data_IF_996945830039
#
_entry.id   IF_996945830039
#
_cell.length_a   1.000
_cell.length_b   1.000
_cell.length_c   1.000
_cell.angle_alpha   90.00
_cell.angle_beta   90.00
_cell.angle_gamma   90.00
#
_symmetry.space_group_name_H-M   'P 1'
#
loop_
_entity.id
_entity.type
_entity.pdbx_description
1 polymer ?
#
# COMPACT_ATOMS: atom_id res chain seq x y z
N UNK A 1 -43.76 22.88 -22.80
CA UNK A 1 -44.44 23.42 -20.88
C UNK A 1 -44.01 22.20 -20.73
N UNK A 2 -42.59 21.92 -19.65
CA UNK A 2 -42.04 20.18 -19.35
C UNK A 2 -42.54 20.77 -17.59
N UNK A 3 -43.71 20.31 -16.95
CA UNK A 3 -43.80 20.70 -15.83
C UNK A 3 -43.19 20.36 -14.50
N UNK A 4 -42.43 20.91 -13.89
CA UNK A 4 -41.43 21.11 -12.72
C UNK A 4 -41.61 20.46 -11.33
N UNK A 5 -43.32 19.52 -11.24
CA UNK A 5 -43.71 19.52 -9.90
C UNK A 5 -43.72 18.21 -9.43
N UNK A 6 -43.03 17.35 -10.17
CA UNK A 6 -43.03 15.79 -9.73
C UNK A 6 -41.19 15.37 -8.71
N UNK A 7 -40.33 16.44 -8.50
CA UNK A 7 -39.45 16.08 -7.73
C UNK A 7 -39.42 16.30 -6.55
N UNK A 8 -40.86 15.56 -6.00
CA UNK A 8 -40.81 16.02 -4.44
C UNK A 8 -40.90 14.29 -3.98
N UNK A 9 -39.79 13.94 -4.61
CA UNK A 9 -38.75 12.41 -3.59
C UNK A 9 -38.25 12.83 -2.47
N UNK A 10 -38.48 13.48 -1.69
CA UNK A 10 -37.99 13.62 -0.16
C UNK A 10 -37.65 12.87 0.75
N UNK A 11 -36.31 12.48 0.54
CA UNK A 11 -35.84 11.46 1.83
C UNK A 11 -34.25 11.02 1.65
N UNK A 12 -34.53 10.31 0.17
CA UNK A 12 -33.56 9.22 -0.06
C UNK A 12 -31.91 9.79 -0.40
N UNK A 13 -32.47 11.21 -1.10
CA UNK A 13 -31.43 11.70 -1.60
C UNK A 13 -29.85 12.25 -1.09
N UNK A 14 -30.35 12.09 0.33
CA UNK A 14 -29.25 13.30 0.57
C UNK A 14 -28.59 12.75 1.96
N UNK A 15 -28.83 11.44 2.41
CA UNK A 15 -27.70 10.64 3.60
C UNK A 15 -26.50 9.93 2.83
N UNK A 16 -26.70 9.71 1.63
CA UNK A 16 -25.77 8.95 0.80
C UNK A 16 -24.05 9.41 0.61
N UNK A 17 -24.33 10.85 0.83
CA UNK A 17 -22.74 11.45 0.59
C UNK A 17 -21.81 11.46 2.19
N UNK A 18 -22.57 11.17 3.01
CA UNK A 18 -22.32 10.90 4.58
C UNK A 18 -22.14 9.39 4.83
N UNK A 19 -22.82 8.26 4.12
CA UNK A 19 -22.41 6.93 3.95
C UNK A 19 -21.56 6.66 3.05
N UNK A 20 -20.93 7.38 1.83
CA UNK A 20 -20.07 7.22 1.30
C UNK A 20 -18.67 7.48 1.91
N UNK A 21 -18.57 8.47 2.50
CA UNK A 21 -17.56 8.61 3.49
C UNK A 21 -17.21 7.93 4.36
N UNK A 22 -18.50 6.77 5.30
CA UNK A 22 -18.29 5.69 6.26
C UNK A 22 -17.94 4.83 5.68
N UNK A 23 -17.98 4.61 4.16
CA UNK A 23 -17.13 3.31 3.22
C UNK A 23 -15.75 2.86 3.88
N UNK A 24 -15.87 1.40 4.61
CA UNK A 24 -14.70 0.85 5.20
C UNK A 24 -13.88 0.47 3.43
N UNK A 25 -13.22 1.29 2.95
CA UNK A 25 -12.48 1.11 1.41
C UNK A 25 -11.28 1.00 1.80
N UNK A 26 -10.30 -0.06 1.85
CA UNK A 26 -8.32 -0.14 2.26
C UNK A 26 -7.19 0.75 1.18
N UNK A 27 -8.45 1.49 -0.17
CA UNK A 27 -7.59 2.14 -0.67
C UNK A 27 -6.46 3.15 -0.12
N UNK A 28 -6.75 3.52 0.77
CA UNK A 28 -5.63 4.56 1.20
C UNK A 28 -4.67 3.48 2.11
N UNK A 29 -5.22 2.95 3.05
CA UNK A 29 -4.20 1.87 3.61
C UNK A 29 -2.99 0.99 2.54
N UNK A 30 -3.69 0.43 1.46
CA UNK A 30 -2.88 -0.44 0.54
C UNK A 30 -1.98 0.83 -0.16
N UNK A 31 -2.23 2.41 -0.35
CA UNK A 31 -1.56 3.10 -1.33
C UNK A 31 -0.09 3.61 0.02
N UNK A 32 -0.50 3.33 0.84
CA UNK A 32 0.39 4.03 2.29
C UNK A 32 0.97 2.74 2.06
N UNK A 33 0.66 1.64 2.45
CA UNK A 33 1.77 0.39 2.07
C UNK A 33 2.94 0.77 0.60
N UNK A 34 1.92 0.55 -0.30
CA UNK A 34 3.10 0.71 -1.42
C UNK A 34 3.87 1.80 -0.95
N UNK A 35 4.13 2.72 -0.88
CA UNK A 35 4.81 3.99 -0.56
C UNK A 35 5.58 3.98 0.56
N UNK A 36 4.47 3.36 1.64
CA UNK A 36 6.20 3.15 2.68
C UNK A 36 5.78 4.01 3.83
N UNK A 37 5.17 5.25 3.12
CA UNK A 37 4.71 6.67 4.32
C UNK A 37 3.70 7.25 3.85
N UNK A 38 3.22 8.31 4.64
CA UNK A 38 2.69 9.34 4.00
C UNK A 38 3.26 10.68 3.68
N UNK A 39 2.34 11.76 2.64
CA UNK A 39 2.74 12.46 2.28
C UNK A 39 1.94 14.05 2.47
N UNK A 40 2.69 15.19 2.27
CA UNK A 40 1.42 16.19 3.12
C UNK A 40 0.33 16.97 1.90
N UNK A 41 0.51 15.69 0.73
CA UNK A 41 -0.84 15.66 -0.73
C UNK A 41 -1.66 14.93 0.22
N UNK A 42 -1.20 13.76 0.81
CA UNK A 42 -2.69 13.04 1.18
C UNK A 42 -3.43 13.61 2.09
N UNK A 43 -3.19 14.61 2.79
CA UNK A 43 -4.34 15.73 3.34
C UNK A 43 -5.04 16.13 3.00
N UNK A 44 -4.90 16.42 1.61
CA UNK A 44 -6.06 16.87 0.13
C UNK A 44 -6.53 15.68 -0.31
N UNK A 45 -5.54 14.86 -0.52
CA UNK A 45 -6.45 13.98 -1.06
C UNK A 45 -7.72 12.79 0.32
N UNK A 46 -8.84 13.18 -0.48
CA UNK A 46 -10.30 12.96 -0.01
C UNK A 46 -10.43 11.66 -0.01
N UNK A 47 -10.91 10.37 -0.02
CA UNK A 47 -11.57 9.51 -0.14
C UNK A 47 -12.13 8.68 0.97
N UNK A 48 -13.07 7.83 0.87
CA UNK A 48 -13.50 6.77 1.71
C UNK A 48 -12.43 6.12 2.29
N UNK A 49 -13.21 5.61 3.57
CA UNK A 49 -11.95 5.11 4.70
C UNK A 49 -10.95 5.39 5.04
N UNK A 50 -11.03 6.77 5.30
CA UNK A 50 -10.02 7.40 6.07
C UNK A 50 -9.51 7.27 7.23
N UNK A 51 -10.91 6.63 8.20
CA UNK A 51 -10.58 5.61 9.10
C UNK A 51 -9.47 4.79 9.34
N UNK A 52 -9.46 4.03 7.98
CA UNK A 52 -8.86 2.90 7.95
C UNK A 52 -7.68 2.95 7.49
N UNK A 53 -6.62 3.94 7.19
CA UNK A 53 -6.04 4.27 7.13
C UNK A 53 -4.36 3.24 7.96
N UNK A 54 -4.95 3.50 9.68
CA UNK A 54 -4.12 2.80 10.14
C UNK A 54 -4.23 1.15 10.19
N UNK A 55 -5.09 0.78 9.65
CA UNK A 55 -5.00 -0.41 8.76
C UNK A 55 -4.28 -0.62 8.26
N UNK A 56 -3.47 -0.02 7.89
CA UNK A 56 -1.98 -0.27 6.54
C UNK A 56 -1.46 -1.84 7.00
N UNK A 57 -1.26 -1.48 8.76
CA UNK A 57 -0.39 -2.43 9.03
C UNK A 57 -0.67 -4.11 8.92
N UNK A 58 -2.04 -4.35 8.91
CA UNK A 58 -2.09 -5.38 8.89
C UNK A 58 -3.16 -5.82 7.83
N UNK A 59 -2.53 -5.00 6.94
CA UNK A 59 -3.21 -5.74 4.81
C UNK A 59 -2.32 -6.85 4.33
N UNK A 60 -1.82 -7.38 5.01
CA UNK A 60 -1.19 -8.88 4.53
C UNK A 60 -2.00 -9.54 4.94
N UNK A 61 -3.55 -9.64 5.79
CA UNK A 61 -4.56 -10.50 6.06
C UNK A 61 -3.71 -11.73 7.15
N UNK A 62 -2.85 -11.24 7.74
CA UNK A 62 -2.43 -12.32 8.74
C UNK A 62 -1.35 -13.37 8.03
N UNK A 63 -0.84 -13.49 7.15
CA UNK A 63 -0.02 -13.73 6.32
C UNK A 63 1.44 -13.34 6.59
N UNK A 64 2.49 -14.68 7.03
CA UNK A 64 3.59 -14.70 7.56
C UNK A 64 4.53 -15.69 6.50
N UNK A 65 4.90 -15.20 5.77
CA UNK A 65 5.64 -16.43 4.12
C UNK A 65 6.50 -16.69 4.92
N UNK A 66 7.15 -18.27 4.40
CA UNK A 66 8.28 -18.57 4.83
C UNK A 66 9.45 -18.43 3.85
N UNK A 67 10.40 -17.85 4.16
CA UNK A 67 11.66 -16.97 3.19
C UNK A 67 13.17 -18.21 2.94
N UNK A 68 13.69 -18.54 2.48
CA UNK A 68 14.98 -18.80 2.40
C UNK A 68 16.05 -18.47 1.44
N UNK A 69 17.29 -18.46 2.24
CA UNK A 69 18.32 -17.69 1.43
C UNK A 69 19.25 -18.76 0.93
N UNK A 70 19.02 -18.73 0.09
CA UNK A 70 19.52 -19.51 -1.24
C UNK A 70 21.08 -19.33 -1.46
N UNK A 71 21.19 -17.73 -0.79
CA UNK A 71 23.02 -17.91 -0.72
C UNK A 71 23.71 -18.55 0.88
N UNK A 72 22.65 -18.51 1.69
CA UNK A 72 23.32 -18.84 3.19
C UNK A 72 22.90 -20.24 3.48
N UNK A 73 21.36 -20.74 3.24
CA UNK A 73 20.95 -21.60 3.90
C UNK A 73 19.49 -21.17 4.55
N UNK A 74 19.74 -19.74 5.02
CA UNK A 74 19.05 -19.91 6.73
C UNK A 74 17.49 -19.49 6.20
N UNK A 75 16.93 -19.68 6.81
CA UNK A 75 14.83 -20.04 6.89
C UNK A 75 14.43 -18.82 7.93
N UNK A 76 13.70 -18.04 7.37
CA UNK A 76 12.54 -16.97 8.08
C UNK A 76 11.79 -16.88 7.63
N UNK A 77 10.64 -16.22 8.56
CA UNK A 77 9.78 -15.55 8.04
C UNK A 77 9.64 -14.21 8.22
N UNK A 78 9.25 -13.57 6.68
CA UNK A 78 8.46 -12.08 6.69
C UNK A 78 7.99 -11.89 7.27
N UNK A 79 8.03 -10.60 8.38
CA UNK A 79 7.50 -10.00 8.99
C UNK A 79 6.77 -8.62 8.44
N UNK A 80 7.35 -7.88 7.78
CA UNK A 80 6.88 -7.02 7.37
C UNK A 80 6.00 -7.04 6.55
N UNK A 81 4.29 -6.67 6.82
CA UNK A 81 3.49 -6.81 6.15
C UNK A 81 3.10 -6.07 4.56
N UNK A 82 3.25 -4.97 4.81
CA UNK A 82 3.65 -4.02 3.30
C UNK A 82 4.28 -5.03 2.03
N UNK A 83 5.30 -5.38 2.42
CA UNK A 83 6.08 -6.59 1.59
C UNK A 83 5.30 -7.82 1.30
N UNK A 84 4.54 -8.26 2.31
CA UNK A 84 3.63 -9.42 1.68
C UNK A 84 2.70 -9.37 1.10
N UNK A 85 2.08 -7.96 1.18
CA UNK A 85 0.82 -7.73 0.68
C UNK A 85 1.01 -7.30 -0.64
N UNK A 86 2.57 -6.43 -1.30
CA UNK A 86 2.85 -6.24 -2.39
C UNK A 86 3.19 -7.57 -2.69
N UNK A 87 3.61 -8.50 -2.10
CA UNK A 87 4.20 -10.06 -3.03
C UNK A 87 2.99 -11.01 -3.41
N UNK A 88 1.57 -11.09 -2.60
CA UNK A 88 0.80 -11.52 -3.12
C UNK A 88 0.52 -10.71 -4.03
N UNK A 89 0.12 -9.26 -4.21
CA UNK A 89 -0.54 -8.83 -5.62
C UNK A 89 -0.12 -8.72 -6.86
N UNK A 90 1.69 -9.41 -6.84
CA UNK A 90 2.66 -9.34 -8.46
C UNK A 90 2.39 -11.21 -8.22
N UNK A 91 2.22 -11.80 -7.31
CA UNK A 91 2.53 -13.61 -7.26
C UNK A 91 1.75 -13.66 -8.02
N UNK A 92 1.57 -14.79 -9.03
CA UNK A 92 0.76 -15.67 -9.91
C UNK A 92 1.21 -17.56 -9.04
N UNK A 93 -0.15 -17.89 -9.17
CA UNK A 93 -0.64 -19.69 -8.42
C UNK A 93 0.45 -20.13 -10.21
N UNK A 94 1.31 -21.20 -9.35
CA UNK A 94 2.35 -21.80 -10.29
C UNK A 94 3.31 -21.46 -11.07
N UNK A 95 3.56 -20.00 -10.73
CA UNK A 95 4.35 -19.55 -11.66
C UNK A 95 5.85 -18.57 -10.31
N UNK A 96 6.86 -18.87 -10.87
CA UNK A 96 8.38 -17.67 -9.97
C UNK A 96 7.94 -16.15 -10.71
N UNK A 97 7.68 -15.61 -9.87
CA UNK A 97 7.97 -14.26 -10.27
C UNK A 97 9.39 -13.80 -9.69
N UNK A 98 10.07 -13.30 -10.32
CA UNK A 98 11.48 -12.67 -9.68
C UNK A 98 11.29 -11.30 -9.87
N UNK A 99 11.90 -10.56 -8.27
CA UNK A 99 11.88 -9.17 -7.72
C UNK A 99 13.04 -8.99 -7.48
N UNK A 100 13.60 -7.35 -7.58
CA UNK A 100 14.84 -7.08 -7.34
C UNK A 100 14.81 -5.65 -6.74
N UNK A 101 15.14 -5.58 -5.72
CA UNK A 101 15.60 -4.42 -4.34
C UNK A 101 16.47 -4.00 -5.21
N UNK A 102 16.33 -2.77 -4.91
CA UNK A 102 17.28 -1.23 -5.02
C UNK A 102 17.07 -0.36 -4.46
N UNK A 103 18.83 0.44 -3.80
CA UNK A 103 18.06 1.98 -3.19
C UNK A 103 17.81 2.89 -4.48
N UNK A 104 16.86 3.21 -3.36
CA UNK A 104 16.38 4.63 -4.12
C UNK A 104 17.69 5.93 -4.51
N UNK A 105 17.89 6.07 -5.56
CA UNK A 105 18.64 6.68 -6.03
C UNK A 105 18.67 7.82 -5.64
N UNK A 106 19.74 8.36 -4.71
CA UNK A 106 20.48 9.27 -3.97
C UNK A 106 19.85 11.04 -4.40
N UNK A 107 18.74 11.54 -3.42
CA UNK A 107 18.71 12.35 -4.44
C UNK A 107 19.52 13.68 -3.92
N UNK A 108 19.37 14.41 -4.73
CA UNK A 108 19.98 16.04 -4.47
C UNK A 108 19.81 16.66 -3.44
N UNK A 109 20.27 16.71 -2.07
CA UNK A 109 19.90 17.86 -1.27
C UNK A 109 19.72 19.36 -1.93
N UNK A 110 19.89 19.92 -2.76
CA UNK A 110 19.72 20.76 -3.93
C UNK A 110 18.15 21.25 -4.28
N UNK A 111 17.58 20.16 -4.31
CA UNK A 111 15.98 20.23 -4.61
C UNK A 111 15.08 20.71 -3.88
N UNK A 112 14.43 21.65 -4.19
CA UNK A 112 13.38 21.70 -3.36
C UNK A 112 11.93 20.67 -2.99
N UNK A 113 11.50 20.54 -1.49
CA UNK A 113 11.04 19.59 -1.42
C UNK A 113 10.05 19.41 -2.12
N UNK A 114 8.83 20.17 -2.53
CA UNK A 114 8.35 19.84 -4.03
C UNK A 114 8.67 18.70 -4.99
N UNK A 115 9.94 19.51 -5.30
CA UNK A 115 10.20 18.45 -6.40
C UNK A 115 10.86 17.08 -6.15
N UNK A 116 11.94 17.12 -5.26
CA UNK A 116 11.81 15.79 -4.30
C UNK A 116 10.46 14.80 -4.43
N UNK A 117 9.59 15.66 -4.05
CA UNK A 117 8.36 14.70 -3.63
C UNK A 117 7.64 14.08 -4.63
N UNK A 118 7.71 15.09 -6.23
CA UNK A 118 7.40 14.42 -7.32
C UNK A 118 8.44 13.69 -7.91
N UNK A 119 9.22 13.69 -7.79
CA UNK A 119 10.79 12.88 -8.50
C UNK A 119 10.04 11.40 -7.92
N UNK A 120 10.26 11.23 -6.43
CA UNK A 120 9.05 10.27 -5.44
C UNK A 120 8.13 9.52 -6.37
N UNK A 121 7.37 10.35 -6.59
CA UNK A 121 5.67 9.77 -7.66
C UNK A 121 6.42 9.17 -8.68
N UNK A 122 7.04 10.20 -9.53
CA UNK A 122 7.47 9.40 -11.01
C UNK A 122 8.79 8.08 -10.72
N UNK A 123 9.12 7.76 -10.00
CA UNK A 123 9.56 6.01 -9.51
C UNK A 123 8.28 5.42 -9.85
N UNK A 124 7.02 5.73 -9.29
CA UNK A 124 6.54 4.90 -9.69
C UNK A 124 5.66 4.73 -10.79
N UNK A 125 5.90 5.51 -11.66
CA UNK A 125 5.55 5.52 -12.91
C UNK A 125 5.22 7.24 -13.07
N UNK A 126 4.53 7.61 -13.99
CA UNK A 126 3.98 8.62 -14.56
C UNK A 126 2.27 8.42 -15.19
N UNK A 127 1.60 7.40 -15.34
CA UNK A 127 0.33 7.33 -14.80
C UNK A 127 -0.50 7.20 -13.08
N UNK A 128 0.44 6.37 -12.59
CA UNK A 128 0.10 6.50 -11.27
C UNK A 128 0.17 8.12 -10.54
N UNK A 129 1.05 8.94 -11.04
CA UNK A 129 1.62 9.94 -10.45
C UNK A 129 0.41 10.78 -11.42
N UNK A 130 -0.05 10.76 -12.15
CA UNK A 130 -1.06 11.73 -12.50
C UNK A 130 -2.35 11.58 -12.46
N UNK A 131 -2.66 10.02 -11.73
CA UNK A 131 -3.41 9.48 -11.09
C UNK A 131 -3.98 10.17 -9.91
N UNK A 132 -3.20 10.22 -9.09
CA UNK A 132 -2.66 10.60 -7.64
C UNK A 132 -2.84 12.20 -7.62
N UNK A 133 -1.99 12.80 -8.47
CA UNK A 133 -2.16 14.42 -8.36
C UNK A 133 -3.70 15.06 -8.94
N UNK A 134 -4.24 14.40 -9.88
CA UNK A 134 -5.67 14.74 -9.76
C UNK A 134 -6.30 14.87 -8.45
N UNK A 135 -6.87 13.76 -7.61
CA UNK A 135 -7.57 13.84 -5.97
C UNK A 135 -7.42 15.33 -5.60
N UNK A 136 -5.76 15.27 -5.41
CA UNK A 136 -5.73 16.77 -4.32
C UNK A 136 -6.23 18.01 -5.36
N UNK A 137 -6.15 17.86 -6.46
CA UNK A 137 -6.80 18.75 -7.40
C UNK A 137 -8.36 18.88 -7.79
N UNK A 138 -8.79 17.95 -7.29
CA UNK A 138 -10.38 18.02 -7.48
C UNK A 138 -11.01 18.10 -6.47
N UNK A 139 -10.36 18.06 -4.84
CA UNK A 139 -10.99 18.56 -3.72
C UNK A 139 -10.18 19.76 -4.06
N UNK A 140 -9.55 20.30 -4.40
CA UNK A 140 -9.59 22.06 -4.41
C UNK A 140 -10.71 23.04 -5.14
N UNK A 141 -11.01 22.26 -6.23
CA UNK A 141 -11.99 22.71 -7.08
C UNK A 141 -13.28 22.32 -6.68
N UNK A 142 -13.83 21.20 -5.68
CA UNK A 142 -15.00 20.95 -5.06
C UNK A 142 -14.86 22.07 -3.58
N UNK A 143 -13.85 22.43 -3.09
CA UNK A 143 -14.12 23.76 -2.55
C UNK A 143 -14.24 24.97 -2.93
N UNK A 144 -13.67 25.06 -3.70
CA UNK A 144 -13.87 26.41 -4.72
C UNK A 144 -15.89 26.47 -4.62
N UNK A 145 -15.84 25.49 -5.51
CA UNK A 145 -17.32 25.34 -5.97
C UNK A 145 -18.27 25.74 -4.77
N UNK A 146 -17.94 24.51 -3.65
CA UNK A 146 -18.82 24.65 -2.33
C UNK A 146 -18.45 26.12 -1.80
N UNK A 147 -17.32 26.95 -1.59
CA UNK A 147 -17.81 28.03 -1.24
C UNK A 147 -18.57 29.26 -2.01
N UNK A 148 -18.55 28.93 -3.41
CA UNK A 148 -18.94 30.38 -4.34
C UNK A 148 -20.79 29.86 -3.98
N UNK A 149 -20.95 28.55 -3.82
CA UNK A 149 -22.59 28.31 -3.16
C UNK A 149 -22.76 28.82 -2.59
N UNK A 150 -21.93 29.06 -1.15
CA UNK A 150 -21.77 29.56 0.45
C UNK A 150 -22.55 28.22 1.18
N UNK A 151 -22.25 27.12 0.75
CA UNK A 151 -22.57 26.14 1.69
C UNK A 151 -21.48 25.69 3.16
N UNK A 152 -22.03 26.58 3.85
CA UNK A 152 -21.30 26.35 5.21
C UNK A 152 -21.12 24.80 5.94
N UNK A 153 -22.17 24.43 5.85
CA UNK A 153 -22.59 22.80 5.55
C UNK A 153 -21.45 22.04 5.18
N UNK A 154 -21.24 21.69 3.82
CA UNK A 154 -20.53 21.12 3.15
C UNK A 154 -19.50 21.58 3.53
N UNK A 155 -19.36 22.88 3.62
CA UNK A 155 -17.37 23.52 3.51
C UNK A 155 -17.38 22.69 5.29
N UNK A 156 -17.61 22.27 6.35
CA UNK A 156 -17.87 22.46 7.10
C UNK A 156 -17.24 20.86 7.85
N UNK A 157 -18.32 19.99 7.02
CA UNK A 157 -18.07 18.47 6.70
C UNK A 157 -16.42 17.97 5.78
N UNK A 158 -16.51 19.20 4.73
CA UNK A 158 -14.85 18.80 4.26
C UNK A 158 -13.83 19.13 4.84
N UNK A 159 -13.99 20.21 5.79
CA UNK A 159 -13.28 20.65 6.67
C UNK A 159 -12.97 19.43 7.76
N UNK A 160 -13.79 19.25 8.42
CA UNK A 160 -13.91 17.50 9.18
C UNK A 160 -12.74 15.83 8.81
N UNK A 161 -12.83 16.09 7.52
CA UNK A 161 -12.67 14.95 6.36
C UNK A 161 -11.06 15.19 6.61
N UNK A 162 -10.61 16.50 5.84
CA UNK A 162 -9.01 17.45 5.99
C UNK A 162 -8.26 17.05 7.17
N UNK A 163 -9.28 17.60 8.22
CA UNK A 163 -8.56 17.24 9.67
C UNK A 163 -8.24 15.95 9.72
N UNK A 164 -8.94 15.12 10.10
CA UNK A 164 -9.32 13.61 10.26
C UNK A 164 -7.92 13.02 9.40
N UNK A 165 -7.61 13.28 7.75
CA UNK A 165 -6.55 13.11 6.91
C UNK A 165 -5.34 13.65 7.56
N UNK A 166 -5.41 15.36 7.89
CA UNK A 166 -4.14 15.88 8.24
C UNK A 166 -3.82 14.72 9.81
N UNK A 167 -4.37 14.53 10.76
CA UNK A 167 -3.97 13.80 12.17
C UNK A 167 -3.39 12.17 11.41
N UNK A 168 -4.35 11.90 10.47
CA UNK A 168 -4.07 10.04 10.02
C UNK A 168 -2.55 10.36 9.49
N UNK A 169 -2.23 11.05 8.60
CA UNK A 169 -1.03 11.83 8.04
C UNK A 169 0.16 11.63 8.64
N UNK A 170 -0.04 12.74 9.73
CA UNK A 170 1.03 13.21 11.02
C UNK A 170 1.34 11.88 11.60
N UNK A 171 0.27 10.93 12.27
CA UNK A 171 0.93 9.58 12.74
C UNK A 171 1.11 9.10 11.98
N UNK A 172 1.09 8.36 10.66
CA UNK A 172 1.87 7.44 9.78
C UNK A 172 3.45 8.16 9.55
N UNK A 173 3.71 9.32 9.58
CA UNK A 173 4.46 9.78 9.15
C UNK A 173 5.68 10.12 10.34
N UNK A 174 5.19 9.61 11.84
CA UNK A 174 5.80 9.83 12.58
C UNK A 174 5.84 7.82 13.26
N UNK A 175 5.10 6.86 12.60
CA UNK A 175 5.18 5.75 12.80
C UNK A 175 6.24 5.11 11.49
N UNK A 176 6.01 5.97 10.49
CA UNK A 176 6.69 5.14 9.21
C UNK A 176 8.54 5.40 9.16
N UNK A 177 9.06 5.26 10.45
CA UNK A 177 10.13 5.53 10.55
C UNK A 177 11.71 4.61 10.48
N UNK A 178 12.37 4.15 9.82
CA UNK A 178 13.11 3.02 10.05
C UNK A 178 13.75 2.68 11.20
N UNK A 179 13.32 1.28 12.00
CA UNK A 179 13.59 1.15 12.89
C UNK A 179 14.58 0.26 12.94
N UNK A 180 15.33 -0.77 13.81
CA UNK A 180 16.08 -1.96 13.91
C UNK A 180 15.99 -2.87 12.37
N UNK A 181 16.55 -3.31 11.77
CA UNK A 181 16.63 -4.46 10.90
C UNK A 181 17.46 -5.28 10.76
N UNK A 182 18.38 -5.59 11.60
CA UNK A 182 19.21 -6.54 11.80
C UNK A 182 20.69 -5.96 11.74
N UNK A 183 21.44 -7.27 12.05
CA UNK A 183 23.30 -6.70 12.12
C UNK A 183 23.43 -6.17 10.49
N UNK A 184 24.26 -5.11 10.21
CA UNK A 184 24.91 -4.65 9.04
C UNK A 184 26.04 -5.92 8.07
N UNK A 185 25.21 -5.85 6.82
CA UNK A 185 26.00 -7.17 6.07
C UNK A 185 26.13 -6.27 4.74
N UNK A 186 27.26 -5.10 4.91
CA UNK A 186 27.90 -4.71 3.86
C UNK A 186 28.11 -4.98 2.38
N UNK A 187 27.88 -5.11 1.30
CA UNK A 187 27.82 -5.38 0.38
C UNK A 187 28.01 -6.95 -0.21
N UNK A 188 27.56 -7.78 0.58
CA UNK A 188 27.05 -9.33 0.51
C UNK A 188 25.50 -8.87 0.03
N UNK A 189 25.55 -9.84 -1.46
CA UNK A 189 24.56 -9.87 -2.45
C UNK A 189 23.84 -11.46 -2.19
N UNK A 190 22.39 -11.14 -1.84
CA UNK A 190 21.49 -12.22 -1.03
C UNK A 190 20.42 -12.65 -2.23
N UNK A 191 19.52 -13.36 -2.29
CA UNK A 191 18.83 -13.84 -3.17
C UNK A 191 17.96 -14.91 -2.29
N UNK A 192 16.77 -14.61 -2.42
CA UNK A 192 15.72 -15.05 -1.03
C UNK A 192 14.68 -15.55 -1.83
N UNK A 193 14.20 -17.14 -2.05
CA UNK A 193 13.23 -18.05 -2.29
C UNK A 193 12.52 -17.93 -1.44
N UNK A 194 10.97 -17.57 -1.48
CA UNK A 194 9.90 -16.41 -1.17
C UNK A 194 8.68 -18.04 -1.58
N UNK A 195 8.16 -18.51 -0.87
CA UNK A 195 6.59 -19.45 -0.67
C UNK A 195 5.30 -18.43 0.25
N UNK A 196 4.63 -18.24 -0.74
CA UNK A 196 3.58 -17.23 0.04
C UNK A 196 2.07 -18.49 -0.48
N UNK A 197 1.12 -18.23 -0.01
CA UNK A 197 -0.35 -18.84 0.17
C UNK A 197 -0.25 -19.49 -1.30
N UNK A 198 -1.44 -20.41 -1.97
CA UNK A 198 -1.73 -20.57 -3.50
C UNK A 198 -0.85 -20.93 -4.18
N UNK A 199 0.42 -20.95 -3.01
CA UNK A 199 1.23 -21.92 -4.07
C UNK A 199 2.10 -20.84 -5.71
N UNK A 200 2.18 -19.59 -4.88
CA UNK A 200 3.07 -18.21 -5.56
C UNK A 200 4.58 -17.91 -5.30
N UNK A 201 5.21 -18.57 -6.01
CA UNK A 201 6.51 -18.42 -6.03
C UNK A 201 7.68 -16.99 -5.84
N UNK A 202 8.13 -16.17 -5.24
CA UNK A 202 8.77 -15.43 -5.45
C UNK A 202 10.10 -15.58 -5.40
N UNK A 203 11.03 -15.12 -6.07
CA UNK A 203 12.34 -14.86 -6.16
C UNK A 203 12.46 -13.60 -5.91
N UNK A 204 13.30 -12.80 -4.78
CA UNK A 204 13.68 -11.79 -4.36
C UNK A 204 15.37 -11.49 -4.65
N UNK A 205 15.56 -10.88 -5.16
CA UNK A 205 17.49 -10.66 -5.16
C UNK A 205 17.66 -9.12 -4.79
N UNK A 206 18.84 -8.97 -4.16
CA UNK A 206 19.75 -7.60 -3.63
C UNK A 206 20.67 -7.97 -2.78
N UNK A 207 21.28 -6.39 -2.45
CA UNK A 207 22.30 -6.29 -1.40
C UNK A 207 21.53 -6.78 0.14
N UNK A 208 22.13 -7.66 0.95
CA UNK A 208 21.47 -8.09 1.74
C UNK A 208 20.87 -7.43 2.67
N UNK A 209 21.25 -6.06 3.10
CA UNK A 209 20.58 -4.93 3.71
C UNK A 209 19.75 -4.57 3.44
N UNK A 210 19.55 -4.07 1.78
CA UNK A 210 18.43 -3.84 1.46
C UNK A 210 17.13 -4.90 1.25
N UNK A 211 17.62 -6.05 1.35
CA UNK A 211 16.72 -7.61 1.39
C UNK A 211 15.76 -7.36 3.03
N UNK A 212 16.97 -7.00 3.89
CA UNK A 212 16.58 -6.82 5.13
C UNK A 212 15.94 -5.71 5.74
N UNK A 213 15.81 -4.61 5.03
CA UNK A 213 15.22 -3.42 5.14
C UNK A 213 14.14 -3.72 5.02
N UNK A 214 13.61 -4.51 3.70
CA UNK A 214 11.86 -4.70 2.85
C UNK A 214 11.40 -5.71 3.77
N UNK A 215 12.08 -6.69 4.22
CA UNK A 215 11.61 -8.07 4.75
C UNK A 215 11.58 -7.97 5.82
N UNK A 216 12.52 -7.44 6.80
CA UNK A 216 12.69 -7.67 8.14
C UNK A 216 11.78 -6.87 9.32
N UNK A 217 10.98 -7.76 10.25
CA UNK A 217 10.68 -6.78 11.25
C UNK A 217 9.11 -5.75 10.65
N UNK A 218 8.47 -4.71 11.48
CA UNK A 218 7.24 -3.80 10.95
C UNK A 218 7.99 -3.06 10.18
N UNK A 219 7.31 -2.59 9.31
CA UNK A 219 7.56 -0.81 8.47
C UNK A 219 6.60 -0.16 8.99
N UNK A 220 5.44 0.00 10.07
CA UNK A 220 4.70 0.84 10.76
C UNK A 220 5.06 0.43 12.16
N UNK A 221 5.64 1.18 12.96
CA UNK A 221 5.60 1.15 14.70
C UNK A 221 4.10 1.06 15.46
N UNK A 222 4.57 -0.16 16.28
CA UNK A 222 2.85 0.11 16.80
C UNK A 222 2.46 1.67 17.38
N UNK A 223 1.21 2.24 17.36
CA UNK A 223 1.00 3.69 17.91
C UNK A 223 1.11 3.34 19.77
N UNK A 224 1.18 4.34 19.76
CA UNK A 224 1.86 5.34 21.12
C UNK A 224 0.42 5.59 21.38
N UNK A 225 0.05 5.98 22.86
CA UNK A 225 -1.39 5.93 23.71
C UNK A 225 -2.01 7.20 23.21
N UNK A 226 -1.23 8.43 22.91
CA UNK A 226 -1.39 9.51 22.26
C UNK A 226 -2.00 9.42 20.82
N UNK A 227 -0.97 8.60 20.15
CA UNK A 227 -1.60 8.77 18.76
C UNK A 227 -3.17 7.85 18.86
N UNK A 228 -3.30 7.07 19.24
CA UNK A 228 -4.18 6.34 19.44
C UNK A 228 -5.40 6.90 19.93
N UNK A 229 -5.54 7.99 20.43
CA UNK A 229 -6.12 9.01 20.87
C UNK A 229 -6.53 9.89 19.51
N UNK A 230 -5.54 10.01 18.90
CA UNK A 230 -5.34 10.82 17.44
C UNK A 230 -6.29 10.21 16.63
N UNK A 231 -5.94 8.86 16.53
CA UNK A 231 -6.62 7.97 15.81
C UNK A 231 -8.32 8.41 15.77
N UNK A 232 -8.49 7.92 17.30
CA UNK A 232 -9.52 7.81 17.34
C UNK A 232 -10.78 8.99 17.12
N UNK A 233 -10.18 9.91 17.45
CA UNK A 233 -10.50 11.80 17.41
C UNK A 233 -10.42 11.91 15.75
N UNK A 234 -9.48 11.37 15.13
CA UNK A 234 -9.84 11.50 13.43
C UNK A 234 -10.87 10.86 12.95
N UNK A 235 -11.49 9.43 13.49
CA UNK A 235 -12.42 8.53 13.35
C UNK A 235 -13.53 9.22 14.00
N UNK A 236 -13.99 9.49 15.00
CA UNK A 236 -14.75 10.24 15.07
C UNK A 236 -15.30 12.07 14.55
N UNK A 237 -14.15 12.30 13.77
CA UNK A 237 -14.11 13.39 12.72
C UNK A 237 -15.12 12.89 11.96
N UNK A 238 -14.98 11.44 11.27
CA UNK A 238 -15.25 11.17 9.87
C UNK A 238 -17.02 10.99 10.20
N UNK A 239 -16.99 10.68 11.53
CA UNK A 239 -18.58 10.27 11.82
C UNK A 239 -19.66 11.05 12.15
N UNK A 240 -18.82 12.48 12.57
CA UNK A 240 -20.07 13.43 12.89
C UNK A 240 -19.96 14.05 11.23
N UNK A 241 -19.01 14.22 10.73
CA UNK A 241 -18.85 14.43 9.37
C UNK A 241 -19.68 13.81 8.24
N UNK A 242 -19.90 12.70 8.50
CA UNK A 242 -21.24 11.97 8.17
C UNK A 242 -23.07 12.16 8.74
N UNK A 243 -22.76 12.56 10.31
CA UNK A 243 -23.91 12.85 10.51
C UNK A 243 -24.52 14.16 9.95
N UNK A 244 -23.54 15.35 10.06
CA UNK A 244 -23.48 16.56 9.30
C UNK A 244 -24.03 16.81 8.23
N UNK A 245 -23.48 15.85 7.38
CA UNK A 245 -23.53 15.93 5.57
C UNK A 245 -25.05 15.77 5.49
N UNK A 246 -26.21 15.69 5.93
CA UNK A 246 -27.17 15.87 6.25
C UNK A 246 -28.12 17.26 5.79
N UNK A 247 -27.31 18.16 6.56
CA UNK A 247 -28.25 19.73 6.78
C UNK A 247 -26.96 20.23 5.32
N UNK A 248 -26.46 19.97 4.91
CA UNK A 248 -25.60 20.61 3.48
C UNK A 248 -26.71 20.34 2.69
N UNK A 249 -26.48 21.81 1.64
CA UNK A 249 -27.22 21.61 0.40
C UNK A 249 -27.42 20.41 -0.41
N UNK A 250 -28.07 20.18 -1.31
CA UNK A 250 -28.16 18.68 -1.60
C UNK A 250 -27.16 18.96 -3.32
N UNK A 251 -26.57 20.01 -3.23
CA UNK A 251 -25.52 20.65 -4.41
C UNK A 251 -24.67 20.04 -3.94
N UNK A 252 -23.86 20.89 -2.72
CA UNK A 252 -23.29 20.34 -1.84
C UNK A 252 -22.83 19.08 -1.45
N UNK A 253 -23.82 18.29 -0.97
CA UNK A 253 -23.82 16.55 -0.62
C UNK A 253 -23.23 15.72 -1.93
N UNK A 254 -24.23 16.63 -2.59
CA UNK A 254 -23.93 15.56 -4.40
C UNK A 254 -22.43 15.94 -4.64
N UNK A 255 -21.79 16.88 -4.47
CA UNK A 255 -20.61 17.35 -5.14
C UNK A 255 -19.16 16.74 -4.39
N UNK A 256 -19.80 16.55 -2.69
CA UNK A 256 -18.84 15.42 -1.66
C UNK A 256 -18.98 13.98 -2.05
N UNK A 257 -19.86 13.54 -2.19
CA UNK A 257 -20.52 12.37 -2.82
C UNK A 257 -19.56 11.89 -4.17
N UNK A 258 -19.69 13.00 -5.44
CA UNK A 258 -18.67 12.60 -6.51
C UNK A 258 -17.45 12.49 -6.30
N UNK A 259 -16.91 13.73 -5.45
CA UNK A 259 -15.68 13.55 -4.95
C UNK A 259 -15.04 12.45 -4.63
N UNK A 260 -15.96 11.99 -3.28
CA UNK A 260 -15.14 10.87 -2.77
C UNK A 260 -15.44 9.74 -3.34
N UNK A 261 -16.34 9.48 -4.50
CA UNK A 261 -16.15 8.45 -5.42
C UNK A 261 -15.29 8.04 -6.40
N UNK A 262 -15.38 9.46 -6.98
CA UNK A 262 -14.24 9.79 -8.47
C UNK A 262 -12.86 9.69 -7.48
N UNK A 263 -12.64 9.47 -6.23
CA UNK A 263 -10.98 9.87 -5.81
C UNK A 263 -10.80 8.55 -5.29
N UNK A 264 -12.07 8.03 -4.82
CA UNK A 264 -11.57 6.28 -4.24
C UNK A 264 -11.11 5.67 -5.69
N UNK A 265 -12.19 5.60 -6.88
CA UNK A 265 -11.85 5.06 -8.18
C UNK A 265 -9.95 5.24 -8.86
N UNK A 266 -9.66 6.69 -8.58
CA UNK A 266 -8.40 7.53 -9.00
C UNK A 266 -7.22 6.58 -7.81
N UNK A 267 -7.80 6.82 -6.89
CA UNK A 267 -6.56 5.72 -6.00
C UNK A 267 -6.64 4.39 -6.10
N UNK A 268 -7.60 3.43 -6.41
CA UNK A 268 -7.69 2.57 -6.53
C UNK A 268 -6.86 1.86 -7.80
N UNK A 269 -7.10 2.72 -8.96
CA UNK A 269 -6.47 2.40 -10.54
C UNK A 269 -5.09 2.78 -10.39
N UNK A 270 -4.59 4.22 -9.23
CA UNK A 270 -3.06 4.52 -9.13
C UNK A 270 -2.22 3.29 -8.23
N UNK A 271 -3.42 2.56 -7.29
CA UNK A 271 -2.95 1.58 -6.47
C UNK A 271 -2.50 0.12 -7.66
N UNK A 272 -3.36 0.04 -8.29
CA UNK A 272 -3.05 -1.55 -9.57
C UNK A 272 -2.16 -1.15 -10.39
N UNK A 273 -2.23 0.34 -11.04
CA UNK A 273 -0.90 0.00 -12.00
C UNK A 273 0.54 0.61 -10.91
N UNK A 274 0.23 1.12 -9.89
CA UNK A 274 1.76 1.11 -9.02
C UNK A 274 2.49 -0.15 -8.80
N UNK A 275 3.50 -0.58 -10.06
CA UNK A 275 4.51 -2.45 -10.26
C UNK A 275 5.31 -1.99 -9.21
N UNK A 276 5.64 -1.16 -8.41
CA UNK A 276 6.89 -0.95 -7.53
C UNK A 276 6.47 -0.61 -6.11
N UNK A 277 6.67 -1.26 -5.05
CA UNK A 277 6.77 -1.43 -3.75
C UNK A 277 8.13 0.18 -3.26
N UNK A 278 7.55 0.57 -2.67
CA UNK A 278 8.34 1.43 -1.97
C UNK A 278 8.60 1.31 -0.59
N UNK A 279 9.77 1.15 0.15
CA UNK A 279 9.87 1.13 1.57
C UNK A 279 11.37 1.77 2.12
N UNK A 280 11.00 2.67 3.04
CA UNK A 280 12.15 3.43 3.38
C UNK A 280 13.05 4.09 2.13
N UNK A 281 14.27 3.21 1.88
CA UNK A 281 15.24 4.01 0.96
C UNK A 281 15.26 3.03 -0.36
N UNK A 282 14.72 1.59 -0.06
CA UNK A 282 14.87 0.80 -1.28
C UNK A 282 13.36 1.10 -2.09
N UNK A 283 13.54 0.07 -3.17
CA UNK A 283 12.25 0.10 -3.88
C UNK A 283 12.41 -1.54 -4.64
N UNK A 284 11.21 -2.37 -4.53
CA UNK A 284 11.16 -3.58 -4.74
C UNK A 284 10.54 -3.66 -6.24
N UNK A 285 10.60 -4.12 -7.69
CA UNK A 285 10.69 -4.32 -8.64
C UNK A 285 10.49 -5.18 -8.76
N UNK A 286 9.40 -5.76 -10.27
CA UNK A 286 9.53 -7.34 -10.91
C UNK A 286 10.35 -7.11 -11.80
N UNK A 287 11.28 -8.39 -12.31
CA UNK A 287 12.74 -8.25 -12.80
C UNK A 287 12.08 -9.89 -13.70
N UNK A 288 11.82 -9.28 -15.06
CA UNK A 288 12.07 -10.55 -15.91
C UNK A 288 10.35 -10.29 -16.25
N UNK A 289 10.09 -11.97 -16.92
CA UNK A 289 8.31 -12.52 -17.02
C UNK A 289 7.83 -13.59 -16.25
N UNK A 290 7.26 -13.28 -15.54
CA UNK A 290 6.83 -14.42 -14.72
C UNK A 290 7.25 -15.89 -15.42
N UNK A 291 7.82 -17.26 -14.41
CA UNK A 291 8.04 -18.64 -15.15
C UNK A 291 6.97 -19.88 -14.49
N UNK A 292 6.50 -20.10 -15.53
CA UNK A 292 5.05 -21.19 -15.67
C UNK A 292 6.05 -22.63 -15.29
N UNK A 293 5.85 -23.06 -14.01
CA UNK A 293 6.32 -24.62 -13.73
C UNK A 293 4.33 -25.69 -13.37
N UNK A 294 4.46 -26.70 -13.85
CA UNK A 294 3.92 -27.47 -13.31
C UNK A 294 3.86 -28.45 -11.99
N UNK A 295 5.12 -28.59 -11.81
CA UNK A 295 5.39 -29.15 -10.61
C UNK A 295 6.03 -28.26 -9.46
N UNK A 296 6.20 -27.87 -8.63
CA UNK A 296 6.89 -26.93 -7.44
C UNK A 296 8.13 -27.90 -7.40
N UNK A 297 8.23 -29.15 -7.53
CA UNK A 297 9.48 -30.15 -7.34
C UNK A 297 10.35 -29.29 -8.11
N UNK A 298 10.18 -29.45 -9.67
CA UNK A 298 10.50 -28.98 -11.28
C UNK A 298 11.47 -27.16 -10.93
N UNK A 299 10.28 -26.79 -10.38
CA UNK A 299 11.21 -25.35 -9.94
C UNK A 299 11.66 -25.37 -8.35
N UNK A 300 11.97 -26.37 -8.06
CA UNK A 300 12.70 -26.32 -6.59
C UNK A 300 14.47 -27.24 -7.01
N UNK A 301 13.90 -27.82 -7.75
CA UNK A 301 15.26 -28.41 -8.79
C UNK A 301 16.32 -27.47 -9.76
N UNK A 302 15.44 -26.97 -10.17
CA UNK A 302 15.96 -25.75 -11.01
C UNK A 302 16.67 -24.56 -10.02
N UNK A 303 16.20 -24.42 -8.68
CA UNK A 303 16.75 -23.26 -8.47
C UNK A 303 17.65 -24.00 -7.27
N UNK A 304 17.79 -25.52 -6.78
CA UNK A 304 19.06 -25.74 -6.70
C UNK A 304 20.29 -26.04 -6.93
N UNK A 305 19.67 -26.64 -8.00
CA UNK A 305 20.53 -26.45 -9.63
C UNK A 305 21.95 -25.01 -9.81
N UNK A 306 20.58 -23.86 -10.04
CA UNK A 306 21.04 -22.98 -10.02
C UNK A 306 22.35 -22.26 -8.24
N UNK A 307 21.72 -22.21 -7.06
CA UNK A 307 22.49 -22.36 -5.99
C UNK A 307 23.55 -22.99 -5.61
N UNK A 308 23.75 -24.01 -6.37
CA UNK A 308 24.45 -25.36 -6.08
C UNK A 308 24.16 -25.53 -4.01
N UNK A 309 23.26 -25.33 -4.03
CA UNK A 309 22.81 -25.73 -2.03
C UNK A 309 21.64 -25.84 -2.54
N UNK A 310 21.24 -27.09 -1.54
CA UNK A 310 19.65 -27.64 -1.21
C UNK A 310 19.15 -27.45 0.39
N UNK A 311 20.17 -26.95 1.18
CA UNK A 311 20.06 -26.36 2.64
C UNK A 311 18.84 -25.78 3.19
N UNK A 312 18.69 -24.78 2.23
CA UNK A 312 16.99 -23.77 2.43
C UNK A 312 16.18 -24.49 1.78
N UNK A 313 15.81 -25.32 0.87
CA UNK A 313 15.01 -26.21 0.42
C UNK A 313 14.66 -27.50 1.57
N UNK A 314 15.59 -27.88 2.31
CA UNK A 314 15.60 -28.49 2.94
C UNK A 314 15.05 -28.20 4.29
N UNK A 315 15.54 -26.99 4.81
CA UNK A 315 15.11 -26.15 5.86
C UNK A 315 13.45 -25.49 5.78
N UNK A 316 12.52 -25.38 4.08
CA UNK A 316 11.36 -25.13 4.01
C UNK A 316 10.71 -26.14 3.85
N UNK A 317 11.10 -27.51 3.89
CA UNK A 317 10.32 -28.35 3.89
C UNK A 317 10.01 -28.38 2.33
N UNK A 318 10.67 -28.15 1.22
CA UNK A 318 10.38 -28.16 0.06
C UNK A 318 10.48 -29.74 -0.71
N UNK A 319 11.71 -30.15 -0.20
CA UNK A 319 12.81 -31.32 -0.02
C UNK A 319 12.71 -31.73 0.88
N UNK A 320 12.78 -33.67 0.99
CA UNK A 320 12.76 -34.74 1.68
C UNK A 320 14.31 -34.73 1.87
N UNK A 321 15.03 -35.48 2.63
CA UNK A 321 16.50 -36.11 2.44
C UNK A 321 16.22 -37.15 1.78
N UNK A 322 15.47 -37.70 2.19
CA UNK A 322 15.55 -39.40 0.81
C UNK A 322 15.11 -39.19 -0.55
N UNK A 323 15.13 -37.86 -1.00
CA UNK A 323 14.86 -37.54 -2.54
C UNK A 323 16.05 -37.14 -3.57
N UNK A 324 16.89 -37.05 -2.53
CA UNK A 324 18.10 -36.69 -2.54
C UNK A 324 18.96 -38.11 -3.06
N UNK A 325 18.49 -39.06 -3.23
CA UNK A 325 19.79 -40.62 -3.23
C UNK A 325 19.11 -41.15 -4.22
N UNK A 326 17.58 -40.38 -4.70
CA UNK A 326 16.79 -40.82 -5.72
C UNK A 326 17.29 -40.70 -7.41
N UNK A 327 18.04 -39.42 -7.44
CA UNK A 327 18.28 -38.80 -8.48
C UNK A 327 19.22 -39.25 -8.69
N UNK A 328 20.28 -39.56 -8.01
CA UNK A 328 22.11 -39.94 -8.48
C UNK A 328 22.01 -41.27 -8.73
N UNK A 329 21.03 -42.20 -9.76
CA UNK A 329 20.52 -43.57 -9.84
C UNK A 329 19.59 -43.24 -11.01
N UNK A 330 20.01 -42.72 -12.23
CA UNK A 330 19.86 -42.85 -13.60
C UNK A 330 20.95 -42.66 -14.51
#
# INVERSE_FOLDING_TARGET
>A
MFNISTIRSGSISLEAAGLIALADLSTIAQRTALTGTATCLDIFFLAPGIHCQQSAAEINRGELPSAGAMTSGYVFRIENPATVSYLQSIGRTGHLVTTRVKKKPHYDAYLRPLARHLQGFFITGVIPTVLYILGPVLTATVIILICVIRDWWALGVMGMLIVARLINVVIIRRRSKKGWKGALEPGVYGDLFIVLSQDRWIRMRGLVDDLKTVTAGQWLRDTTTFESYGESVATLLVYVSAALAGNASTIGSLLIACLLLVSVGLLGLCNSWTNRLQMFDCIVSVEGKPVSYERRMDLVNELVAESNRDDWALGMGLITKDGLNTTAVV
#
